data_IF_002750567322
#
_entry.id   IF_002750567322
#
_cell.length_a   1.000
_cell.length_b   1.000
_cell.length_c   1.000
_cell.angle_alpha   90.00
_cell.angle_beta   90.00
_cell.angle_gamma   90.00
#
_symmetry.space_group_name_H-M   'P 1'
#
loop_
_entity.id
_entity.type
_entity.pdbx_description
1 polymer ?
#
# COMPACT_ATOMS: atom_id res chain seq x y z
N UNK A 1 41.08 10.63 15.61
CA UNK A 1 39.75 11.42 15.19
C UNK A 1 38.93 11.20 13.95
N UNK A 2 39.98 10.54 13.06
CA UNK A 2 39.56 9.26 11.59
C UNK A 2 38.86 8.73 11.42
N UNK A 3 38.91 7.21 12.62
CA UNK A 3 38.04 6.53 12.84
C UNK A 3 36.56 7.11 13.13
N UNK A 4 36.03 8.12 14.12
CA UNK A 4 35.09 8.49 14.40
C UNK A 4 34.19 9.03 13.11
N UNK A 5 34.73 9.64 11.76
CA UNK A 5 34.71 10.27 10.67
C UNK A 5 33.73 9.02 9.78
N UNK A 6 34.99 8.49 9.62
CA UNK A 6 34.62 6.84 9.03
C UNK A 6 33.31 5.98 9.61
N UNK A 7 33.30 5.85 10.59
CA UNK A 7 32.19 5.32 11.34
C UNK A 7 31.04 6.32 11.03
N UNK A 8 30.87 7.61 11.02
CA UNK A 8 29.96 8.31 10.69
C UNK A 8 29.63 8.33 9.32
N UNK A 9 30.88 8.26 8.33
CA UNK A 9 30.39 8.12 6.90
C UNK A 9 29.81 6.77 6.50
N UNK A 10 30.00 5.76 7.34
CA UNK A 10 29.68 4.44 6.60
C UNK A 10 28.23 4.17 6.91
N UNK A 11 27.80 5.07 8.32
CA UNK A 11 26.19 4.99 8.70
C UNK A 11 25.57 5.70 8.28
N UNK A 12 25.95 7.15 7.39
CA UNK A 12 25.47 7.77 6.59
C UNK A 12 25.02 7.07 5.14
N UNK A 13 26.01 6.15 4.96
CA UNK A 13 25.96 5.48 3.70
C UNK A 13 24.70 4.31 4.00
N UNK A 14 24.69 3.92 5.15
CA UNK A 14 23.73 3.08 5.82
C UNK A 14 22.38 3.25 5.44
N UNK A 15 21.98 5.12 5.62
CA UNK A 15 20.91 5.29 5.79
C UNK A 15 20.39 5.54 4.61
N UNK A 16 21.34 5.74 3.71
CA UNK A 16 21.00 6.11 2.54
C UNK A 16 20.18 5.10 1.50
N UNK A 17 21.21 3.84 1.90
CA UNK A 17 21.32 2.62 1.04
C UNK A 17 19.53 2.21 1.92
N UNK A 18 19.48 1.77 2.94
CA UNK A 18 18.02 2.11 3.96
C UNK A 18 16.63 2.14 2.88
N UNK A 19 16.75 3.98 2.92
CA UNK A 19 16.02 4.45 2.40
C UNK A 19 16.07 4.36 1.01
N UNK A 20 17.16 4.21 -0.08
CA UNK A 20 16.57 3.24 -1.68
C UNK A 20 16.03 2.33 -1.07
N UNK A 21 16.11 1.65 -0.44
CA UNK A 21 15.64 0.36 -0.65
C UNK A 21 14.16 -0.03 0.00
N UNK A 22 13.98 1.07 0.43
CA UNK A 22 12.81 1.36 1.66
C UNK A 22 11.82 1.86 0.23
N UNK A 23 11.88 2.59 -0.88
CA UNK A 23 11.88 3.17 -2.07
C UNK A 23 11.33 2.04 -3.31
N UNK A 24 12.39 1.40 -3.42
CA UNK A 24 12.04 0.01 -3.95
C UNK A 24 10.94 -0.70 -3.71
N UNK A 25 10.89 -1.20 -2.37
CA UNK A 25 9.85 -1.85 -1.30
C UNK A 25 8.47 -1.18 -2.00
N UNK A 26 8.40 -0.27 -1.63
CA UNK A 26 7.12 0.24 -2.00
C UNK A 26 6.51 0.40 -2.93
N UNK A 27 7.29 0.07 -4.17
CA UNK A 27 6.86 0.44 -5.42
C UNK A 27 6.53 -0.96 -5.91
N UNK A 28 7.44 -2.20 -5.01
CA UNK A 28 7.37 -3.87 -5.52
C UNK A 28 5.74 -4.15 -4.88
N UNK A 29 5.85 -3.31 -3.32
CA UNK A 29 3.80 -3.70 -2.99
C UNK A 29 3.14 -3.16 -3.50
N UNK A 30 3.10 -1.64 -3.88
CA UNK A 30 1.92 -1.25 -5.07
C UNK A 30 1.95 -2.07 -6.35
N UNK A 31 3.23 -2.43 -6.97
CA UNK A 31 2.89 -3.41 -8.16
C UNK A 31 2.22 -4.84 -7.57
N UNK A 32 2.50 -5.76 -6.69
CA UNK A 32 1.69 -6.81 -6.31
C UNK A 32 -0.16 -6.22 -6.04
N UNK A 33 -0.15 -5.28 -5.00
CA UNK A 33 -1.76 -4.91 -4.80
C UNK A 33 -2.44 -4.55 -6.38
N UNK A 34 -1.85 -3.61 -7.19
CA UNK A 34 -2.81 -3.89 -8.58
C UNK A 34 -2.74 -4.97 -9.27
N UNK A 35 -1.79 -6.02 -9.29
CA UNK A 35 -1.79 -7.45 -9.56
C UNK A 35 -3.04 -8.24 -9.74
N UNK A 36 -2.80 -8.13 -8.20
CA UNK A 36 -3.99 -8.64 -7.41
C UNK A 36 -5.42 -8.46 -7.76
N UNK A 37 -5.75 -7.45 -7.33
CA UNK A 37 -6.82 -6.72 -7.91
C UNK A 37 -7.11 -7.29 -9.31
N UNK A 38 -6.61 -6.67 -10.21
CA UNK A 38 -6.72 -7.33 -11.64
C UNK A 38 -7.05 -8.61 -11.42
N UNK A 39 -6.78 -9.57 -10.66
CA UNK A 39 -6.69 -11.04 -10.76
C UNK A 39 -8.26 -11.32 -10.07
N UNK A 40 -8.73 -10.27 -9.07
CA UNK A 40 -10.16 -10.38 -8.25
C UNK A 40 -10.95 -10.16 -9.27
N UNK A 41 -10.57 -8.75 -9.84
CA UNK A 41 -11.59 -8.40 -10.85
C UNK A 41 -12.06 -9.29 -11.82
N UNK A 42 -10.95 -10.09 -12.44
CA UNK A 42 -11.22 -10.97 -13.84
C UNK A 42 -11.92 -12.27 -13.00
N UNK A 43 -11.75 -12.51 -11.67
CA UNK A 43 -12.73 -13.85 -10.81
C UNK A 43 -13.73 -13.38 -10.55
N UNK A 44 -14.61 -12.00 -10.60
CA UNK A 44 -15.45 -11.06 -10.02
C UNK A 44 -16.31 -11.55 -11.29
N UNK A 45 -15.56 -10.63 -12.68
CA UNK A 45 -16.52 -11.23 -13.79
C UNK A 45 -16.96 -12.50 -14.56
N UNK A 46 -16.02 -13.44 -14.09
CA UNK A 46 -16.21 -14.99 -14.13
C UNK A 46 -17.54 -15.34 -13.44
N UNK A 47 -17.24 -14.81 -11.98
CA UNK A 47 -18.52 -15.33 -11.20
C UNK A 47 -20.34 -14.75 -12.10
N UNK A 48 -20.48 -13.56 -12.35
CA UNK A 48 -21.29 -12.72 -13.24
C UNK A 48 -22.05 -13.65 -14.72
N UNK A 49 -19.97 -13.84 -15.58
CA UNK A 49 -20.62 -14.49 -16.61
C UNK A 49 -21.17 -15.73 -16.51
N UNK A 50 -20.77 -16.49 -15.11
CA UNK A 50 -21.14 -18.06 -14.93
C UNK A 50 -22.89 -18.16 -14.42
N UNK A 51 -23.10 -16.87 -14.07
CA UNK A 51 -24.59 -16.55 -13.38
C UNK A 51 -25.44 -16.17 -14.72
N UNK A 52 -24.76 -15.41 -15.57
CA UNK A 52 -25.68 -14.99 -17.02
C UNK A 52 -25.98 -16.27 -17.95
N UNK A 53 -24.75 -17.13 -17.31
CA UNK A 53 -25.28 -18.14 -18.50
C UNK A 53 -26.15 -19.07 -17.46
N UNK A 54 -26.59 -19.44 -16.73
CA UNK A 54 -27.50 -19.94 -16.03
C UNK A 54 -26.63 -21.39 -15.30
N UNK A 55 -25.34 -21.32 -15.51
CA UNK A 55 -24.14 -22.52 -14.95
C UNK A 55 -24.22 -22.55 -13.42
N UNK A 56 -24.06 -21.13 -12.58
CA UNK A 56 -24.07 -21.54 -11.42
C UNK A 56 -25.46 -20.52 -10.72
N UNK A 57 -26.28 -20.76 -9.38
CA UNK A 57 -27.37 -20.06 -8.81
C UNK A 57 -26.65 -19.42 -8.29
N UNK A 58 -28.07 -17.90 -8.03
CA UNK A 58 -27.52 -17.17 -7.21
C UNK A 58 -26.90 -16.88 -5.70
N UNK A 59 -27.20 -17.83 -4.89
CA UNK A 59 -26.47 -18.28 -3.88
C UNK A 59 -25.28 -18.54 -3.96
N UNK A 60 -24.91 -19.34 -5.13
CA UNK A 60 -23.59 -19.85 -5.29
C UNK A 60 -22.66 -18.16 -5.74
N UNK A 61 -23.09 -17.35 -6.65
CA UNK A 61 -22.62 -16.56 -7.10
C UNK A 61 -22.51 -15.28 -5.97
N UNK A 62 -23.65 -15.10 -5.15
CA UNK A 62 -23.75 -14.02 -4.01
C UNK A 62 -22.16 -14.18 -2.95
N UNK A 63 -22.49 -15.67 -2.29
CA UNK A 63 -21.20 -16.29 -1.92
C UNK A 63 -19.49 -16.06 -2.41
N UNK A 64 -19.48 -16.20 -3.40
CA UNK A 64 -18.19 -16.47 -4.06
C UNK A 64 -18.00 -14.77 -4.42
N UNK A 65 -19.02 -14.21 -4.80
CA UNK A 65 -18.89 -12.60 -4.68
C UNK A 65 -18.46 -11.82 -3.09
N UNK A 66 -18.86 -12.36 -2.20
CA UNK A 66 -19.14 -11.81 -1.08
C UNK A 66 -17.34 -12.55 -0.56
N UNK A 67 -16.76 -13.71 -1.18
CA UNK A 67 -15.68 -14.42 -0.60
C UNK A 67 -14.40 -13.18 -1.12
N UNK A 68 -14.71 -12.76 -2.59
CA UNK A 68 -13.96 -12.19 -3.31
C UNK A 68 -13.65 -10.36 -2.52
N UNK A 69 -14.96 -10.15 -1.98
CA UNK A 69 -14.83 -9.19 -1.54
C UNK A 69 -13.91 -9.13 -0.04
N UNK A 70 -14.55 -10.03 0.88
CA UNK A 70 -13.53 -10.20 1.99
C UNK A 70 -11.64 -10.20 1.47
N UNK A 71 -11.55 -10.91 0.85
CA UNK A 71 -10.15 -11.31 0.32
C UNK A 71 -9.54 -10.20 -0.40
N UNK A 72 -10.06 -9.21 -1.13
CA UNK A 72 -9.95 -8.09 -1.44
C UNK A 72 -9.85 -7.13 -0.34
N UNK A 73 -10.65 -7.15 1.22
CA UNK A 73 -10.45 -6.92 2.51
C UNK A 73 -9.37 -6.79 3.31
N UNK A 74 -8.71 -7.87 2.84
CA UNK A 74 -7.84 -8.71 3.76
C UNK A 74 -6.20 -7.98 3.31
N UNK A 75 -6.21 -8.22 1.47
CA UNK A 75 -5.24 -7.43 1.10
C UNK A 75 -5.09 -5.99 1.43
N UNK A 76 -6.02 -5.43 1.12
CA UNK A 76 -5.94 -3.99 1.40
C UNK A 76 -5.47 -3.48 2.96
N UNK A 77 -5.88 -4.27 3.77
CA UNK A 77 -5.51 -4.01 5.17
C UNK A 77 -4.08 -4.34 5.29
N UNK A 78 -3.65 -5.38 4.97
CA UNK A 78 -2.07 -5.79 4.80
C UNK A 78 -0.96 -4.92 4.10
N UNK A 79 -1.60 -4.72 2.92
CA UNK A 79 -0.96 -3.55 2.17
C UNK A 79 -1.15 -2.21 2.88
N UNK A 80 -1.35 -1.53 3.56
CA UNK A 80 -1.98 -0.53 4.11
C UNK A 80 -0.90 -0.59 5.50
N UNK A 81 -1.04 -1.79 6.21
CA UNK A 81 -0.06 -2.10 7.31
C UNK A 81 1.80 -2.46 6.82
N UNK A 82 1.60 -2.22 5.79
CA UNK A 82 2.88 -2.53 5.14
C UNK A 82 4.04 -0.86 4.78
N UNK A 83 2.69 0.07 4.57
CA UNK A 83 3.39 1.00 3.85
C UNK A 83 3.24 2.29 4.96
N UNK A 84 2.14 1.87 6.32
CA UNK A 84 2.59 2.53 7.52
C UNK A 84 4.26 2.04 7.96
N UNK A 85 4.74 0.87 8.09
CA UNK A 85 5.76 0.35 8.63
C UNK A 85 6.82 1.09 7.89
N UNK A 86 6.48 1.35 6.41
CA UNK A 86 7.07 2.23 5.71
C UNK A 86 7.39 3.81 6.20
N UNK A 87 6.11 4.34 6.05
CA UNK A 87 6.43 5.63 6.96
C UNK A 87 6.51 5.89 7.70
N UNK A 88 6.53 5.18 8.84
CA UNK A 88 7.29 5.08 10.45
C UNK A 88 9.10 4.55 10.00
N UNK A 89 9.50 3.71 9.26
CA UNK A 89 10.99 3.64 9.24
C UNK A 89 11.37 4.51 8.47
N UNK A 90 10.96 5.63 7.68
CA UNK A 90 11.32 6.75 6.76
C UNK A 90 11.44 7.58 7.90
N UNK A 91 10.83 7.93 8.76
CA UNK A 91 10.94 8.80 9.84
C UNK A 91 11.69 8.67 10.53
N UNK A 92 12.14 7.43 11.51
CA UNK A 92 13.32 7.08 12.31
C UNK A 92 14.37 7.19 11.06
N UNK A 93 14.82 6.98 9.45
CA UNK A 93 15.89 7.31 9.10
C UNK A 93 16.10 8.90 9.11
N UNK A 94 14.69 9.43 8.89
CA UNK A 94 15.18 11.20 8.60
C UNK A 94 15.47 11.49 9.89
N UNK A 95 14.96 11.02 10.90
CA UNK A 95 15.64 12.01 12.31
C UNK A 95 16.55 11.44 12.55
N UNK A 96 17.34 10.10 12.04
CA UNK A 96 18.98 9.19 12.29
C UNK A 96 20.13 10.33 11.34
N UNK A 97 18.95 10.46 10.14
CA UNK A 97 20.19 11.58 9.50
C UNK A 97 20.37 12.60 9.80
N UNK A 98 19.53 13.79 10.39
CA UNK A 98 19.54 14.76 11.17
C UNK A 98 20.69 14.81 12.36
N UNK A 99 20.41 14.15 12.78
CA UNK A 99 21.43 13.72 14.02
C UNK A 99 22.63 13.36 13.41
N UNK A 100 23.29 12.94 13.17
CA UNK A 100 24.71 12.83 11.81
C UNK A 100 24.71 14.09 11.70
N UNK A 101 24.55 14.76 10.48
CA UNK A 101 23.91 16.10 10.22
C UNK A 101 24.72 17.38 11.17
N UNK A 102 23.84 17.21 12.52
CA UNK A 102 24.15 18.13 13.41
C UNK A 102 25.51 18.17 13.81
N UNK A 103 26.12 16.47 13.87
CA UNK A 103 27.23 16.40 14.59
C UNK A 103 27.81 16.46 13.62
N UNK A 104 28.27 16.97 12.62
CA UNK A 104 29.11 17.23 11.36
C UNK A 104 28.95 18.99 11.34
N UNK A 105 28.34 18.77 10.86
CA UNK A 105 27.92 20.39 10.39
C UNK A 105 27.67 21.88 11.53
N UNK A 106 27.15 21.36 12.60
CA UNK A 106 26.42 22.28 13.37
C UNK A 106 25.55 22.42 13.35
N UNK A 107 25.12 22.17 11.82
CA UNK A 107 23.14 22.70 11.43
C UNK A 107 22.82 21.35 10.93
N UNK A 108 21.55 21.34 10.77
CA UNK A 108 20.54 20.45 10.33
C UNK A 108 19.67 20.81 9.37
N UNK A 109 19.31 20.25 8.27
CA UNK A 109 17.95 20.74 7.45
C UNK A 109 17.09 20.94 8.65
N UNK A 110 16.06 21.59 8.03
CA UNK A 110 14.35 21.95 9.01
C UNK A 110 13.99 20.34 9.91
N UNK A 111 13.44 20.34 11.01
CA UNK A 111 13.26 19.93 11.76
C UNK A 111 12.39 18.25 11.30
N UNK A 112 12.32 16.91 11.14
CA UNK A 112 11.20 15.98 10.89
C UNK A 112 9.77 16.57 11.84
N UNK A 113 8.57 17.04 10.95
CA UNK A 113 7.92 17.90 11.31
C UNK A 113 6.92 16.60 11.08
N UNK A 114 5.71 15.98 11.45
CA UNK A 114 4.52 14.81 10.90
C UNK A 114 4.23 15.60 10.20
N UNK A 115 3.96 16.88 9.82
CA UNK A 115 3.58 17.35 8.76
C UNK A 115 4.11 16.85 7.01
N UNK A 116 5.73 16.72 7.27
CA UNK A 116 6.08 16.17 6.32
C UNK A 116 6.27 15.19 5.74
N UNK A 117 5.33 14.15 6.75
CA UNK A 117 4.64 12.81 5.98
C UNK A 117 3.80 12.99 4.50
N UNK A 118 2.97 13.84 4.50
CA UNK A 118 2.63 14.15 3.32
C UNK A 118 3.54 14.62 2.47
N UNK A 119 4.43 14.60 2.43
CA UNK A 119 5.15 15.10 1.10
C UNK A 119 6.29 13.53 0.89
N UNK A 120 5.85 12.40 1.43
CA UNK A 120 6.38 11.58 1.16
C UNK A 120 5.32 10.35 -0.09
N UNK A 121 5.49 10.00 -0.89
CA UNK A 121 4.77 9.41 -2.25
C UNK A 121 4.00 8.23 -1.35
N UNK A 122 4.71 7.26 -0.34
CA UNK A 122 4.14 5.94 0.05
C UNK A 122 2.63 6.75 0.74
N UNK A 123 2.20 8.17 1.43
CA UNK A 123 1.23 8.24 2.16
C UNK A 123 0.17 8.72 0.83
N UNK A 124 0.77 9.14 -0.07
CA UNK A 124 -0.51 9.24 -1.35
C UNK A 124 -0.44 7.75 -1.76
N UNK A 125 0.08 6.81 -1.92
CA UNK A 125 0.14 5.54 -2.20
C UNK A 125 -0.77 4.33 -1.15
N UNK A 126 -1.03 4.82 -0.26
CA UNK A 126 -1.82 4.35 0.67
C UNK A 126 -3.31 4.87 0.53
N UNK A 127 -3.23 6.39 0.37
CA UNK A 127 -4.26 6.65 0.24
C UNK A 127 -5.18 6.32 -1.05
N UNK A 128 -4.00 6.02 -2.16
CA UNK A 128 -5.08 5.86 -3.55
C UNK A 128 -5.27 4.12 -3.32
N UNK A 129 -4.97 3.26 -2.32
CA UNK A 129 -5.12 1.87 -2.20
C UNK A 129 -6.28 1.70 -0.97
N UNK A 130 -6.36 3.01 -0.74
CA UNK A 130 -7.84 3.19 0.37
C UNK A 130 -8.97 3.95 -0.68
N UNK A 131 -8.91 4.55 -1.37
CA UNK A 131 -9.32 4.92 -2.15
C UNK A 131 -10.28 4.12 -3.39
N UNK A 132 -8.94 3.03 -3.77
CA UNK A 132 -9.68 1.91 -4.70
C UNK A 132 -9.99 1.06 -4.31
N UNK A 133 -10.07 0.47 -2.67
CA UNK A 133 -10.77 -0.58 -2.16
C UNK A 133 -12.50 0.47 -1.98
N UNK A 134 -12.21 1.81 -1.49
CA UNK A 134 -13.87 2.57 -1.38
C UNK A 134 -14.13 2.51 -2.32
N UNK A 135 -13.61 2.73 -3.75
CA UNK A 135 -14.08 3.13 -5.45
C UNK A 135 -14.82 1.30 -5.39
N UNK A 136 -14.35 0.14 -5.09
CA UNK A 136 -14.35 -0.91 -5.54
C UNK A 136 -15.85 -1.41 -4.21
N UNK A 137 -15.58 -1.40 -3.27
CA UNK A 137 -16.28 -1.54 -2.46
C UNK A 137 -18.01 -0.93 -2.92
N UNK A 138 -17.83 0.80 -3.09
CA UNK A 138 -19.07 1.03 -3.47
C UNK A 138 -19.73 1.03 -5.11
N UNK A 139 -18.90 -0.15 -5.65
CA UNK A 139 -19.46 -0.39 -6.89
C UNK A 139 -19.67 -1.68 -6.53
N UNK A 140 -19.20 -2.80 -6.00
CA UNK A 140 -19.65 -3.95 -5.15
C UNK A 140 -21.31 -3.82 -4.89
N UNK A 141 -21.58 -2.59 -4.08
CA UNK A 141 -22.83 -2.50 -3.66
C UNK A 141 -24.05 -2.31 -4.33
N UNK A 142 -23.83 -1.32 -4.95
CA UNK A 142 -24.47 -0.19 -6.06
C UNK A 142 -24.75 -1.19 -7.39
N UNK A 143 -23.33 -1.51 -8.07
CA UNK A 143 -24.06 -2.46 -9.03
C UNK A 143 -23.85 -3.73 -8.92
N UNK A 144 -22.95 -4.53 -8.51
CA UNK A 144 -22.28 -5.64 -8.57
C UNK A 144 -23.35 -6.65 -7.92
N UNK A 145 -24.12 -6.13 -7.10
CA UNK A 145 -24.87 -7.01 -6.27
C UNK A 145 -26.51 -6.93 -6.87
N UNK A 146 -26.62 -5.37 -7.16
CA UNK A 146 -28.27 -5.57 -7.57
C UNK A 146 -27.76 -6.27 -9.14
N UNK A 147 -26.90 -6.42 -9.90
CA UNK A 147 -26.66 -6.90 -10.87
C UNK A 147 -27.06 -8.49 -11.24
N UNK A 148 -26.26 -9.28 -9.94
CA UNK A 148 -26.69 -10.46 -9.64
C UNK A 148 -28.12 -10.75 -9.50
N UNK A 149 -29.28 -10.02 -8.49
CA UNK A 149 -29.95 -10.65 -8.53
C UNK A 149 -30.94 -10.18 -9.93
N UNK A 150 -30.51 -9.34 -10.84
CA UNK A 150 -31.54 -9.31 -11.84
C UNK A 150 -31.10 -10.48 -12.79
N UNK A 151 -30.10 -11.22 -12.93
CA UNK A 151 -29.33 -12.02 -13.90
C UNK A 151 -30.14 -13.48 -13.66
N UNK A 152 -30.91 -13.26 -12.77
CA UNK A 152 -31.60 -14.64 -12.42
C UNK A 152 -33.07 -14.13 -12.72
#
# INVERSE_FOLDING_TARGET
MADKQDFTLERYKYILERKQSLNEATFKIAAIYQVIIVALGLAQFNVIAMTSSKSITLSTAEFASTCLLCMLAILTLLIIALLLGGIFSWLKYRSDERNIEIQIFGKSREPTSISNIFRWYETYIALIVILVFAATFWTYIYRVYPLLKSLV
#
